data_IF_340723935591
#
_entry.id   IF_340723935591
#
_cell.length_a   1.000
_cell.length_b   1.000
_cell.length_c   1.000
_cell.angle_alpha   90.00
_cell.angle_beta   90.00
_cell.angle_gamma   90.00
#
_symmetry.space_group_name_H-M   'P 1'
#
loop_
_entity.id
_entity.type
_entity.pdbx_description
1 polymer ?
#
# COMPACT_ATOMS: atom_id res chain seq x y z
N UNK A 1 -5.40 17.90 -31.99
CA UNK A 1 -6.53 17.81 -31.55
C UNK A 1 -7.48 16.53 -31.87
N UNK A 2 -7.91 16.57 -33.08
CA UNK A 2 -8.47 15.42 -33.53
C UNK A 2 -7.58 13.91 -33.23
N UNK A 3 -6.52 13.63 -33.02
CA UNK A 3 -6.12 12.32 -32.80
C UNK A 3 -6.52 12.10 -31.03
N UNK A 4 -6.50 13.17 -30.20
CA UNK A 4 -7.11 12.54 -29.05
C UNK A 4 -8.73 12.54 -28.89
N UNK A 5 -9.42 13.04 -29.79
CA UNK A 5 -11.00 13.13 -29.63
C UNK A 5 -11.12 11.19 -30.27
N UNK A 6 -10.33 11.12 -31.50
CA UNK A 6 -10.23 9.30 -31.68
C UNK A 6 -9.93 8.47 -30.98
N UNK A 7 -9.00 9.39 -30.10
CA UNK A 7 -8.32 7.94 -29.18
C UNK A 7 -9.60 7.89 -28.08
N UNK A 8 -9.96 8.96 -27.68
CA UNK A 8 -11.31 8.76 -26.57
C UNK A 8 -11.78 7.87 -27.17
N UNK A 9 -12.51 8.03 -28.36
CA UNK A 9 -13.27 7.47 -29.10
C UNK A 9 -13.25 6.25 -29.00
N UNK A 10 -12.21 5.43 -29.35
CA UNK A 10 -11.76 4.38 -29.28
C UNK A 10 -11.48 3.58 -28.01
N UNK A 11 -11.20 4.48 -27.16
CA UNK A 11 -11.08 3.51 -25.55
C UNK A 11 -12.71 3.64 -25.16
N UNK A 12 -13.45 4.61 -25.18
CA UNK A 12 -15.24 4.59 -24.90
C UNK A 12 -15.50 3.02 -25.57
N UNK A 13 -15.54 3.05 -27.05
CA UNK A 13 -16.03 1.84 -27.81
C UNK A 13 -15.75 0.59 -26.93
N UNK A 14 -14.06 0.49 -26.85
CA UNK A 14 -13.77 -0.67 -26.12
C UNK A 14 -13.72 -1.20 -24.54
N UNK A 15 -14.25 0.07 -23.75
CA UNK A 15 -14.62 -0.16 -22.74
C UNK A 15 -16.44 -0.73 -22.60
N UNK A 16 -17.15 0.17 -23.34
CA UNK A 16 -18.75 0.15 -23.33
C UNK A 16 -19.21 -0.83 -24.46
N UNK A 17 -18.72 -1.41 -25.56
CA UNK A 17 -19.42 -2.26 -26.81
C UNK A 17 -18.50 -3.17 -27.39
N UNK A 18 -17.02 -3.51 -26.60
CA UNK A 18 -15.89 -4.63 -27.29
C UNK A 18 -16.85 -6.02 -27.51
N UNK A 19 -16.57 -7.01 -28.02
CA UNK A 19 -17.15 -8.47 -27.99
C UNK A 19 -16.51 -8.98 -26.80
N UNK A 20 -17.39 -9.79 -26.17
CA UNK A 20 -16.88 -10.74 -24.77
C UNK A 20 -15.28 -11.26 -25.49
N UNK A 21 -14.90 -12.13 -26.11
CA UNK A 21 -13.46 -12.18 -26.14
C UNK A 21 -12.51 -11.37 -26.10
N UNK A 22 -12.14 -9.94 -26.40
CA UNK A 22 -11.36 -8.86 -26.87
C UNK A 22 -11.59 -8.32 -25.61
N UNK A 23 -13.04 -8.03 -24.65
CA UNK A 23 -12.83 -7.66 -23.23
C UNK A 23 -11.95 -8.71 -22.38
N UNK A 24 -12.43 -9.60 -22.64
CA UNK A 24 -11.03 -10.87 -21.58
C UNK A 24 -9.86 -10.51 -21.68
N UNK A 25 -9.29 -10.44 -23.01
CA UNK A 25 -7.97 -10.24 -23.25
C UNK A 25 -7.48 -8.72 -22.37
N UNK A 26 -8.33 -7.85 -22.61
CA UNK A 26 -8.36 -6.31 -22.36
C UNK A 26 -8.05 -6.52 -21.03
N UNK A 27 -9.06 -6.72 -20.11
CA UNK A 27 -9.22 -7.58 -18.90
C UNK A 27 -7.94 -7.88 -18.42
N UNK A 28 -7.39 -9.21 -18.94
CA UNK A 28 -6.35 -9.73 -18.69
C UNK A 28 -5.14 -8.93 -18.39
N UNK A 29 -4.98 -7.90 -19.54
CA UNK A 29 -3.99 -7.04 -20.19
C UNK A 29 -3.79 -6.05 -18.74
N UNK A 30 -5.07 -5.56 -18.92
CA UNK A 30 -4.95 -4.26 -17.52
C UNK A 30 -4.94 -4.77 -16.07
N UNK A 31 -5.06 -5.97 -15.93
CA UNK A 31 -4.79 -6.34 -14.90
C UNK A 31 -3.30 -6.91 -14.42
N UNK A 32 -2.86 -7.05 -15.24
CA UNK A 32 -1.26 -7.39 -15.07
C UNK A 32 -0.48 -6.06 -15.13
N UNK A 33 -1.16 -4.88 -15.83
CA UNK A 33 -0.47 -3.67 -16.40
C UNK A 33 -0.68 -2.81 -15.12
N UNK A 34 -2.01 -3.04 -13.95
CA UNK A 34 -2.23 -2.47 -12.43
C UNK A 34 -1.06 -3.37 -11.39
N UNK A 35 -1.27 -4.81 -11.51
CA UNK A 35 0.10 -5.63 -11.00
C UNK A 35 1.09 -5.25 -10.91
N UNK A 36 2.02 -4.62 -11.92
CA UNK A 36 3.26 -4.89 -12.03
C UNK A 36 3.18 -3.10 -11.60
N UNK A 37 2.18 -2.23 -11.64
CA UNK A 37 2.41 -0.78 -11.64
C UNK A 37 2.71 -0.72 -9.80
N UNK A 38 1.85 -2.06 -8.94
CA UNK A 38 1.17 -1.92 -7.77
C UNK A 38 3.10 -2.49 -7.27
N UNK A 39 3.51 -3.88 -8.01
CA UNK A 39 4.66 -4.04 -7.62
C UNK A 39 5.60 -2.80 -7.69
N UNK A 40 6.09 -2.22 -8.73
CA UNK A 40 7.11 -1.22 -8.32
C UNK A 40 6.44 0.01 -7.57
N UNK A 41 5.63 0.37 -7.56
CA UNK A 41 5.00 1.68 -6.41
C UNK A 41 5.90 0.79 -4.91
N UNK A 42 5.25 -0.50 -4.66
CA UNK A 42 5.26 -1.32 -3.43
C UNK A 42 6.91 -1.03 -3.40
N UNK A 43 7.74 -1.85 -3.97
CA UNK A 43 8.92 -1.43 -4.29
C UNK A 43 10.04 -0.23 -3.96
N UNK A 44 9.67 0.75 -4.53
CA UNK A 44 10.03 1.84 -4.27
C UNK A 44 9.31 2.23 -3.03
N UNK A 45 8.36 2.50 -2.45
CA UNK A 45 7.93 2.68 -1.20
C UNK A 45 8.46 2.00 -0.05
N UNK A 46 9.29 0.97 -0.63
CA UNK A 46 10.20 0.12 0.41
C UNK A 46 11.22 0.85 0.77
N UNK A 47 11.88 1.00 -0.83
CA UNK A 47 13.11 1.61 -0.49
C UNK A 47 13.29 3.02 0.18
N UNK A 48 11.62 3.85 -0.24
CA UNK A 48 11.72 5.54 0.12
C UNK A 48 11.59 4.85 1.71
N UNK A 49 11.14 4.21 2.46
CA UNK A 49 10.96 4.04 3.49
C UNK A 49 12.57 3.80 4.69
N UNK A 50 12.75 2.83 4.02
CA UNK A 50 14.44 2.60 4.26
C UNK A 50 15.48 4.16 3.69
N UNK A 51 14.92 5.07 2.80
CA UNK A 51 16.12 5.48 2.83
C UNK A 51 15.42 6.90 3.73
N UNK A 52 14.37 6.72 4.70
CA UNK A 52 13.41 7.76 5.47
C UNK A 52 14.37 7.73 6.52
N UNK A 53 14.53 9.04 7.43
CA UNK A 53 15.26 9.49 8.18
C UNK A 53 15.34 8.41 9.48
N UNK A 54 16.97 7.75 9.66
CA UNK A 54 16.94 6.79 11.33
C UNK A 54 15.95 7.34 12.44
N UNK A 55 15.56 8.40 12.54
CA UNK A 55 14.78 8.94 13.69
C UNK A 55 13.54 8.79 13.83
N UNK A 56 12.86 8.87 12.98
CA UNK A 56 11.48 8.22 12.46
C UNK A 56 11.21 6.86 12.84
N UNK A 57 12.40 5.74 12.61
CA UNK A 57 11.77 4.16 13.77
C UNK A 57 12.51 4.56 14.87
N UNK A 58 13.11 5.54 15.00
CA UNK A 58 14.20 5.05 16.44
C UNK A 58 12.41 5.62 17.46
N UNK A 59 11.64 6.81 17.22
CA UNK A 59 10.54 7.38 17.86
C UNK A 59 9.51 6.21 17.58
N UNK A 60 9.73 5.50 16.37
CA UNK A 60 8.74 4.18 16.58
C UNK A 60 9.02 3.43 17.72
N UNK A 61 10.36 3.31 17.78
CA UNK A 61 11.02 2.15 18.36
C UNK A 61 10.58 2.85 20.28
N UNK A 62 10.91 4.05 19.87
CA UNK A 62 10.41 4.67 21.36
C UNK A 62 9.15 4.61 22.03
N UNK A 63 8.11 4.65 21.24
CA UNK A 63 6.50 4.98 21.50
C UNK A 63 5.99 3.29 22.08
N UNK A 64 6.95 1.92 21.28
CA UNK A 64 6.27 0.32 21.67
C UNK A 64 7.58 0.72 23.06
N UNK A 65 8.41 0.94 23.74
CA UNK A 65 8.81 0.60 24.59
C UNK A 65 7.75 1.56 25.77
N UNK A 66 7.34 2.80 25.54
CA UNK A 66 6.70 3.42 26.23
C UNK A 66 5.09 2.64 26.74
N UNK A 67 4.91 2.19 25.68
CA UNK A 67 3.64 1.19 25.80
C UNK A 67 4.04 -0.12 26.66
N UNK A 68 4.91 -0.39 26.47
CA UNK A 68 5.49 -1.81 27.48
C UNK A 68 5.50 -1.35 28.87
N UNK A 69 6.19 0.09 29.06
CA UNK A 69 6.39 0.67 30.71
C UNK A 69 4.93 0.92 31.21
N UNK A 70 4.40 1.26 30.11
CA UNK A 70 3.01 1.88 30.80
C UNK A 70 2.00 0.42 31.47
N UNK A 71 2.55 -0.21 30.60
CA UNK A 71 1.65 -1.47 30.64
C UNK A 71 2.34 -2.75 31.78
N UNK A 72 3.84 -2.44 32.05
CA UNK A 72 4.60 -2.94 32.90
C UNK A 72 3.89 -2.59 34.28
N UNK A 73 3.78 -1.55 34.42
CA UNK A 73 3.41 -0.66 35.48
C UNK A 73 2.15 -0.96 35.77
N UNK A 74 1.03 -1.02 35.18
CA UNK A 74 -0.46 -1.31 35.27
C UNK A 74 -0.48 -2.50 35.80
N UNK A 75 0.50 -3.69 35.30
CA UNK A 75 0.63 -4.73 36.17
C UNK A 75 1.39 -4.98 37.36
N UNK A 76 2.13 -4.35 37.99
CA UNK A 76 2.89 -4.01 38.92
C UNK A 76 1.78 -4.29 40.12
N UNK A 77 1.62 -5.17 41.08
CA UNK A 77 0.93 -5.65 41.78
C UNK A 77 0.95 -4.42 42.95
N UNK A 78 -0.07 -4.19 43.78
CA UNK A 78 -0.13 -2.89 44.68
C UNK A 78 0.48 -3.57 45.86
N UNK A 79 0.86 -4.74 46.10
CA UNK A 79 1.55 -4.89 47.62
C UNK A 79 2.96 -6.15 47.07
N UNK A 80 4.10 -5.76 47.97
CA UNK A 80 4.97 -6.87 47.90
C UNK A 80 4.37 -8.10 48.25
N UNK A 81 3.85 -9.43 47.24
CA UNK A 81 4.04 -10.62 47.82
C UNK A 81 5.02 -11.22 49.14
N UNK A 82 4.43 -10.80 50.25
CA UNK A 82 5.31 -11.47 51.63
C UNK A 82 5.33 -13.44 51.44
N UNK A 83 6.38 -13.97 50.86
CA UNK A 83 6.88 -15.29 50.58
C UNK A 83 7.29 -15.52 49.39
#
# INVERSE_FOLDING_TARGET
MFYLIIAILLALYYFFMAPKTVRNTLNAIVLVGVVAVLLVLAAMSFIKIMQSPPEIFVVIGMIILAYFAIRDILNMPDRPSKK
#
